data_IF_640675739270
#
_entry.id   IF_640675739270
#
_cell.length_a   1.000
_cell.length_b   1.000
_cell.length_c   1.000
_cell.angle_alpha   90.00
_cell.angle_beta   90.00
_cell.angle_gamma   90.00
#
_symmetry.space_group_name_H-M   'P 1'
#
loop_
_entity.id
_entity.type
_entity.pdbx_description
1 polymer ?
#
# COMPACT_ATOMS: atom_id res chain seq x y z
N UNK A 1 1.70 -19.69 42.65
CA UNK A 1 2.07 -18.61 40.81
C UNK A 1 2.40 -19.62 39.71
N UNK A 2 1.52 -19.59 38.67
CA UNK A 2 1.56 -20.82 37.99
C UNK A 2 2.91 -20.18 36.91
N UNK A 3 4.37 -20.99 36.72
CA UNK A 3 5.25 -20.61 36.47
C UNK A 3 5.20 -21.25 35.08
N UNK A 4 4.87 -20.23 34.19
CA UNK A 4 4.67 -20.90 32.51
C UNK A 4 6.48 -21.02 32.38
N UNK A 5 6.55 -22.48 31.09
CA UNK A 5 7.43 -23.02 30.85
C UNK A 5 8.64 -22.18 29.56
N UNK A 6 8.36 -20.81 30.04
CA UNK A 6 8.80 -19.91 28.64
C UNK A 6 9.85 -18.56 29.19
N UNK A 7 10.65 -18.45 28.89
CA UNK A 7 11.55 -16.88 29.02
C UNK A 7 10.90 -15.87 28.83
N UNK A 8 10.63 -15.04 29.71
CA UNK A 8 9.46 -13.84 29.61
C UNK A 8 10.10 -12.73 28.46
N UNK A 9 11.39 -13.21 28.42
CA UNK A 9 12.26 -11.73 27.48
C UNK A 9 12.11 -12.60 26.33
N UNK A 10 12.56 -13.92 25.49
CA UNK A 10 12.74 -14.34 24.82
C UNK A 10 12.22 -15.53 24.01
N UNK A 11 10.88 -16.13 24.54
CA UNK A 11 10.06 -16.93 24.89
C UNK A 11 10.86 -18.34 24.50
N UNK A 12 12.09 -18.41 24.85
CA UNK A 12 12.92 -19.67 24.66
C UNK A 12 12.05 -20.59 25.83
N UNK A 13 12.04 -21.79 25.85
CA UNK A 13 11.62 -22.74 26.65
C UNK A 13 12.73 -23.09 27.50
N UNK A 14 12.90 -22.73 28.94
CA UNK A 14 14.23 -22.92 30.49
C UNK A 14 13.54 -23.94 31.47
N UNK A 15 14.56 -24.50 31.96
CA UNK A 15 14.93 -25.74 32.47
C UNK A 15 14.71 -25.54 34.00
N UNK A 16 15.65 -24.54 34.25
CA UNK A 16 15.55 -23.72 35.22
C UNK A 16 15.70 -21.98 35.61
N UNK A 17 15.16 -21.73 36.94
CA UNK A 17 15.40 -20.62 36.96
C UNK A 17 15.59 -20.26 38.53
N UNK A 18 16.69 -18.49 38.70
CA UNK A 18 17.20 -18.83 39.95
C UNK A 18 16.01 -17.37 40.00
N UNK A 19 15.80 -17.46 41.35
CA UNK A 19 14.81 -16.29 41.82
C UNK A 19 15.75 -16.14 43.52
N UNK A 20 16.28 -14.67 43.94
CA UNK A 20 16.83 -14.68 45.40
C UNK A 20 17.82 -15.57 45.87
N UNK A 21 18.79 -15.91 44.63
CA UNK A 21 19.80 -17.24 44.87
C UNK A 21 19.42 -19.04 45.27
N UNK A 22 17.75 -18.94 45.24
CA UNK A 22 17.15 -20.18 45.00
C UNK A 22 16.79 -20.96 43.12
N UNK A 23 17.30 -21.91 43.06
CA UNK A 23 16.89 -22.45 41.87
C UNK A 23 15.46 -23.02 41.83
N UNK A 24 14.65 -23.27 41.33
CA UNK A 24 13.64 -23.60 41.01
C UNK A 24 13.46 -24.34 39.62
N UNK A 25 13.19 -25.54 39.40
CA UNK A 25 13.20 -26.17 38.37
C UNK A 25 11.78 -26.30 37.49
N UNK A 26 11.87 -26.25 36.42
CA UNK A 26 10.42 -25.74 35.56
C UNK A 26 9.99 -27.02 35.33
N UNK A 27 8.41 -27.59 35.53
CA UNK A 27 8.47 -28.87 35.02
C UNK A 27 8.07 -29.24 33.98
N UNK A 28 8.97 -29.66 33.05
CA UNK A 28 8.54 -30.46 31.34
C UNK A 28 7.24 -30.86 31.32
N UNK A 29 6.16 -30.30 30.32
CA UNK A 29 5.14 -31.60 29.97
C UNK A 29 6.21 -32.62 29.03
N UNK A 30 5.59 -33.81 29.29
CA UNK A 30 6.22 -35.19 28.71
C UNK A 30 5.92 -35.32 26.82
N UNK A 31 6.72 -34.81 26.39
CA UNK A 31 6.77 -35.08 24.67
C UNK A 31 6.35 -36.36 24.58
N UNK A 32 5.34 -36.72 23.59
CA UNK A 32 5.54 -38.13 23.46
C UNK A 32 6.56 -38.54 22.47
N UNK A 33 7.04 -40.12 22.65
CA UNK A 33 7.79 -41.05 22.97
C UNK A 33 8.18 -40.96 20.93
N UNK A 34 9.13 -40.85 20.51
CA UNK A 34 9.98 -41.33 19.11
C UNK A 34 9.42 -42.63 19.01
N UNK A 35 8.96 -43.34 17.45
CA UNK A 35 9.02 -44.75 17.11
C UNK A 35 10.68 -44.83 17.12
N UNK A 36 11.26 -45.83 17.29
CA UNK A 36 12.59 -46.15 16.77
C UNK A 36 12.38 -46.86 15.66
N UNK A 37 13.09 -46.94 14.33
CA UNK A 37 13.17 -47.16 13.60
C UNK A 37 13.75 -49.00 13.64
N UNK A 38 12.67 -49.94 12.62
CA UNK A 38 13.04 -51.14 12.99
C UNK A 38 12.16 -51.36 11.09
N UNK A 39 13.17 -51.70 10.46
CA UNK A 39 12.81 -52.08 9.10
C UNK A 39 12.44 -53.56 9.11
N UNK A 40 11.26 -53.91 8.42
CA UNK A 40 10.82 -55.13 8.14
C UNK A 40 9.69 -54.75 7.19
N UNK A 41 9.66 -55.34 5.65
CA UNK A 41 8.92 -55.97 4.92
C UNK A 41 7.33 -55.96 4.68
N UNK A 42 7.46 -55.14 3.57
CA UNK A 42 5.95 -55.47 2.95
C UNK A 42 4.88 -56.16 2.94
N UNK A 43 3.55 -55.49 2.91
CA UNK A 43 2.46 -56.25 3.16
C UNK A 43 1.33 -54.80 2.25
N UNK A 44 1.40 -55.15 0.74
CA UNK A 44 0.65 -54.29 -0.51
C UNK A 44 -0.89 -54.30 0.25
N UNK A 45 -1.08 -52.89 0.33
CA UNK A 45 -2.68 -52.80 0.10
C UNK A 45 -2.45 -50.97 -0.72
N UNK A 46 -2.92 -51.29 -1.98
CA UNK A 46 -3.58 -50.21 -2.64
C UNK A 46 -4.34 -49.35 -2.31
N UNK A 47 -4.20 -48.04 -1.85
CA UNK A 47 -4.76 -46.50 -1.61
C UNK A 47 -4.19 -46.02 -2.93
N UNK A 48 -4.45 -46.05 -3.63
CA UNK A 48 -4.71 -45.08 -4.91
C UNK A 48 -4.30 -43.97 -4.60
N UNK A 49 -3.04 -43.63 -5.03
CA UNK A 49 -2.21 -42.14 -5.63
C UNK A 49 -3.66 -41.66 -6.02
N UNK A 50 -4.47 -40.52 -5.31
CA UNK A 50 -4.64 -39.65 -5.84
C UNK A 50 -3.77 -38.67 -6.49
N UNK A 51 -3.45 -38.59 -8.03
CA UNK A 51 -2.58 -37.86 -8.33
C UNK A 51 -2.53 -36.40 -7.97
N UNK A 52 -1.33 -36.29 -6.99
CA UNK A 52 -1.20 -34.22 -6.86
C UNK A 52 -1.38 -33.79 -8.86
N UNK A 53 -2.99 -33.01 -8.56
CA UNK A 53 -2.84 -32.91 -9.71
C UNK A 53 -1.72 -31.12 -9.65
N UNK A 54 -1.00 -30.71 -10.20
CA UNK A 54 -0.58 -29.59 -10.20
C UNK A 54 -1.97 -28.54 -10.14
N UNK A 55 -1.81 -28.06 -9.07
CA UNK A 55 -3.10 -26.69 -9.12
C UNK A 55 -2.99 -26.04 -10.46
N UNK A 56 -3.09 -26.09 -11.48
CA UNK A 56 -3.32 -25.65 -12.87
C UNK A 56 -3.21 -24.08 -12.26
N UNK A 57 -2.27 -23.30 -12.58
CA UNK A 57 -2.31 -21.55 -12.68
C UNK A 57 -3.83 -21.87 -13.47
N UNK A 58 -5.25 -21.21 -12.52
CA UNK A 58 -5.69 -20.61 -13.45
C UNK A 58 -5.68 -19.72 -14.02
N UNK A 59 -5.91 -19.97 -15.15
CA UNK A 59 -5.40 -18.95 -16.28
C UNK A 59 -6.59 -17.83 -15.63
N UNK A 60 -6.09 -16.46 -15.20
CA UNK A 60 -7.09 -15.74 -14.55
C UNK A 60 -7.75 -15.25 -15.87
N UNK A 61 -9.10 -15.21 -15.95
CA UNK A 61 -9.98 -14.58 -16.86
C UNK A 61 -9.36 -13.14 -17.36
N UNK A 62 -8.99 -12.98 -18.72
CA UNK A 62 -8.41 -11.48 -19.00
C UNK A 62 -9.09 -10.62 -18.41
N UNK A 63 -8.99 -9.70 -17.64
CA UNK A 63 -9.47 -8.75 -16.80
C UNK A 63 -10.58 -8.15 -17.75
N UNK A 64 -11.76 -8.61 -17.46
CA UNK A 64 -12.77 -8.28 -17.80
C UNK A 64 -13.37 -7.05 -16.94
N UNK A 65 -13.93 -6.15 -17.61
CA UNK A 65 -14.19 -4.51 -17.24
C UNK A 65 -15.29 -4.95 -16.21
N UNK A 66 -15.94 -6.29 -16.36
CA UNK A 66 -16.92 -6.75 -14.92
C UNK A 66 -15.74 -6.83 -13.46
N UNK A 67 -14.86 -7.61 -13.65
CA UNK A 67 -13.63 -7.71 -12.54
C UNK A 67 -13.05 -6.19 -11.83
N UNK A 68 -13.38 -5.47 -13.14
CA UNK A 68 -12.51 -4.05 -12.80
C UNK A 68 -14.09 -2.78 -11.93
N UNK A 69 -14.82 -3.71 -12.38
CA UNK A 69 -16.44 -2.87 -11.98
C UNK A 69 -16.47 -3.71 -10.31
N UNK A 70 -16.37 -4.78 -10.44
CA UNK A 70 -16.64 -4.84 -8.69
C UNK A 70 -15.64 -4.38 -7.79
N UNK A 71 -13.95 -4.67 -8.27
CA UNK A 71 -12.82 -3.97 -7.14
C UNK A 71 -13.56 -1.96 -6.91
N UNK A 72 -14.18 -1.25 -8.37
CA UNK A 72 -14.43 -0.22 -7.63
C UNK A 72 -15.95 -0.08 -6.79
N UNK A 73 -16.44 -1.52 -7.25
CA UNK A 73 -17.57 -0.94 -6.36
C UNK A 73 -17.98 -1.58 -4.97
N UNK A 74 -16.57 -2.40 -4.47
CA UNK A 74 -16.55 -2.99 -3.40
C UNK A 74 -14.97 -1.99 -2.60
N UNK A 75 -14.21 -1.06 -3.29
CA UNK A 75 -13.01 -0.33 -3.06
C UNK A 75 -12.03 -1.23 -2.75
N UNK A 76 -11.94 -2.51 -3.67
CA UNK A 76 -10.49 -3.12 -3.52
C UNK A 76 -9.80 -2.38 -4.52
N UNK A 77 -8.43 -2.01 -3.43
CA UNK A 77 -7.06 -2.26 -3.45
C UNK A 77 -6.13 -3.50 -3.49
N UNK A 78 -5.25 -3.08 -4.39
CA UNK A 78 -4.64 -4.25 -4.54
C UNK A 78 -3.58 -4.19 -3.22
N UNK A 79 -2.75 -5.49 -3.35
CA UNK A 79 -1.60 -5.57 -2.22
C UNK A 79 -0.15 -4.99 -2.39
N UNK A 80 -0.05 -3.58 -1.39
CA UNK A 80 1.01 -3.24 -1.63
C UNK A 80 2.07 -3.94 -1.43
N UNK A 81 2.99 -4.09 -2.33
CA UNK A 81 4.35 -4.20 -2.73
C UNK A 81 5.38 -2.97 -2.63
N UNK A 82 6.36 -3.70 -1.16
CA UNK A 82 7.56 -2.95 -1.23
C UNK A 82 8.27 -2.52 -2.51
N UNK A 83 9.24 -1.63 -2.98
CA UNK A 83 10.29 -2.02 -3.68
C UNK A 83 11.56 -2.87 -3.33
N UNK A 84 11.14 -4.34 -3.92
CA UNK A 84 12.19 -5.42 -3.54
C UNK A 84 12.79 -5.69 -4.89
N UNK A 85 14.48 -6.15 -4.33
CA UNK A 85 15.35 -5.97 -5.85
C UNK A 85 14.90 -7.19 -6.84
N UNK A 86 14.05 -8.37 -6.18
CA UNK A 86 13.76 -9.80 -6.38
C UNK A 86 12.24 -9.22 -6.84
N UNK A 87 11.65 -8.32 -6.61
CA UNK A 87 10.11 -7.81 -7.61
C UNK A 87 10.06 -6.88 -8.87
N UNK A 88 11.87 -5.81 -9.18
CA UNK A 88 12.03 -5.31 -10.00
C UNK A 88 10.60 -3.87 -9.65
N UNK A 89 9.98 -3.43 -8.34
CA UNK A 89 9.00 -2.85 -8.21
C UNK A 89 9.63 -1.24 -7.95
N UNK A 90 9.55 -0.44 -8.97
CA UNK A 90 10.69 0.97 -8.86
C UNK A 90 9.75 2.35 -8.63
N UNK A 91 9.84 3.08 -7.67
CA UNK A 91 9.09 3.98 -7.54
C UNK A 91 9.50 5.22 -8.86
N UNK A 92 8.62 5.74 -8.86
CA UNK A 92 9.12 6.90 -9.83
C UNK A 92 8.61 8.41 -9.47
N UNK A 93 8.71 9.18 -9.88
CA UNK A 93 8.69 10.74 -9.68
C UNK A 93 8.02 11.53 -10.41
N UNK A 94 6.87 12.80 -10.40
CA UNK A 94 6.89 13.54 -11.21
C UNK A 94 8.10 13.76 -12.90
N UNK A 95 9.02 14.15 -12.15
CA UNK A 95 9.70 14.17 -13.00
C UNK A 95 10.45 13.05 -13.76
N UNK A 96 10.46 11.84 -13.24
CA UNK A 96 10.70 10.51 -13.85
C UNK A 96 9.64 10.32 -15.18
N UNK A 97 7.83 10.68 -14.80
CA UNK A 97 6.96 10.42 -15.55
C UNK A 97 7.25 11.39 -16.52
N UNK A 98 7.57 12.52 -15.98
CA UNK A 98 7.78 13.36 -17.65
C UNK A 98 8.70 13.12 -18.22
N UNK A 99 9.86 12.64 -17.95
CA UNK A 99 11.20 12.55 -19.16
C UNK A 99 10.85 11.07 -19.83
N UNK A 100 9.88 10.41 -19.06
CA UNK A 100 9.91 8.49 -19.30
C UNK A 100 8.39 8.75 -20.32
N UNK A 101 8.71 8.56 -21.55
CA UNK A 101 7.56 7.98 -23.23
C UNK A 101 7.10 6.58 -22.82
N UNK A 102 7.83 5.51 -22.48
CA UNK A 102 7.42 4.58 -21.97
C UNK A 102 6.25 4.40 -20.88
N UNK A 103 6.83 5.49 -19.36
CA UNK A 103 6.01 5.67 -18.85
C UNK A 103 4.51 6.19 -18.69
N UNK A 104 4.58 6.99 -19.55
CA UNK A 104 2.99 7.14 -20.16
C UNK A 104 2.73 6.54 -21.20
N UNK A 105 2.88 6.03 -22.10
CA UNK A 105 2.48 5.19 -22.59
C UNK A 105 2.15 3.81 -21.96
N UNK A 106 2.35 3.44 -20.84
CA UNK A 106 1.60 2.45 -19.70
C UNK A 106 0.51 3.11 -19.10
N UNK A 107 1.11 4.45 -18.51
CA UNK A 107 -0.17 4.91 -17.52
C UNK A 107 -1.65 5.19 -18.74
N UNK A 108 -1.50 5.62 -19.84
CA UNK A 108 -2.33 5.68 -21.21
C UNK A 108 -3.01 4.54 -21.41
N UNK A 109 -2.75 3.57 -21.46
CA UNK A 109 -3.07 2.40 -21.34
C UNK A 109 -3.91 1.88 -20.22
N UNK A 110 -3.55 2.11 -19.06
CA UNK A 110 -3.78 1.42 -17.73
C UNK A 110 -5.14 2.61 -18.11
N UNK A 111 -5.29 3.39 -17.73
CA UNK A 111 -6.10 4.65 -17.46
C UNK A 111 -7.26 4.59 -18.42
N UNK A 112 -7.35 4.51 -19.90
CA UNK A 112 -8.40 3.88 -20.73
C UNK A 112 -9.13 2.98 -20.43
N UNK A 113 -8.18 2.36 -19.85
CA UNK A 113 -8.88 0.89 -19.50
C UNK A 113 -10.04 1.19 -18.52
N UNK A 114 -9.39 1.80 -17.26
CA UNK A 114 -10.18 2.65 -16.26
C UNK A 114 -11.39 2.94 -16.32
N UNK A 115 -11.09 4.24 -16.61
CA UNK A 115 -12.34 5.23 -17.27
C UNK A 115 -13.18 4.41 -17.95
N UNK A 116 -13.45 3.01 -18.98
CA UNK A 116 -13.93 2.75 -19.14
C UNK A 116 -15.32 2.03 -18.62
N UNK A 117 -14.53 1.49 -17.41
CA UNK A 117 -15.32 1.08 -16.01
C UNK A 117 -16.37 1.64 -16.11
N UNK A 118 -16.53 3.27 -16.07
CA UNK A 118 -17.43 4.24 -15.94
C UNK A 118 -18.38 4.63 -16.74
N UNK A 119 -19.28 4.07 -16.95
CA UNK A 119 -19.88 4.55 -18.24
C UNK A 119 -20.62 5.94 -18.11
N UNK A 120 -20.69 6.73 -17.31
CA UNK A 120 -21.13 8.16 -17.12
C UNK A 120 -19.95 8.90 -17.61
N UNK A 121 -18.91 8.24 -17.68
CA UNK A 121 -17.53 9.02 -18.66
C UNK A 121 -17.14 9.05 -19.77
N UNK A 122 -18.19 7.72 -20.34
CA UNK A 122 -18.20 7.44 -22.03
C UNK A 122 -17.78 8.70 -23.01
N UNK A 123 -18.26 9.98 -22.77
CA UNK A 123 -18.41 11.15 -23.66
C UNK A 123 -16.91 11.98 -22.92
N UNK A 124 -16.58 11.73 -22.07
CA UNK A 124 -15.12 12.66 -21.94
C UNK A 124 -14.22 11.85 -21.39
N UNK A 125 -14.04 10.99 -21.76
CA UNK A 125 -13.06 9.87 -21.24
C UNK A 125 -11.64 10.24 -21.73
N UNK A 126 -11.54 10.66 -22.62
CA UNK A 126 -10.47 10.93 -23.44
C UNK A 126 -9.53 12.10 -23.03
N UNK A 127 -10.74 13.68 -22.45
CA UNK A 127 -10.56 14.61 -21.58
C UNK A 127 -9.46 13.99 -20.21
N UNK A 128 -10.92 13.24 -19.63
CA UNK A 128 -10.26 13.11 -18.24
C UNK A 128 -8.81 12.46 -18.39
N UNK A 129 -8.48 11.34 -19.18
CA UNK A 129 -7.35 11.07 -19.62
C UNK A 129 -6.08 12.29 -19.69
N UNK A 130 -6.29 12.69 -20.85
CA UNK A 130 -5.16 13.94 -20.30
C UNK A 130 -4.85 14.53 -19.58
N UNK A 131 -5.79 14.76 -18.54
CA UNK A 131 -5.79 15.32 -17.04
C UNK A 131 -5.02 14.88 -16.32
N UNK A 132 -5.33 13.36 -16.13
CA UNK A 132 -4.93 12.07 -15.27
C UNK A 132 -3.37 12.25 -15.92
N UNK A 133 -3.39 12.29 -17.17
CA UNK A 133 -1.56 12.35 -17.55
C UNK A 133 -1.08 13.91 -17.09
N UNK A 134 -1.56 15.23 -17.11
CA UNK A 134 -1.31 16.13 -16.32
C UNK A 134 -1.06 15.69 -15.25
N UNK A 135 -1.77 15.66 -14.15
CA UNK A 135 -1.77 15.54 -12.70
C UNK A 135 -0.27 14.56 -12.60
N UNK A 136 -0.38 13.31 -13.35
CA UNK A 136 1.20 12.04 -13.16
C UNK A 136 2.15 13.39 -13.88
N UNK A 137 2.02 14.41 -14.30
CA UNK A 137 3.35 15.20 -14.51
C UNK A 137 3.70 16.41 -13.56
N UNK A 138 2.87 16.64 -12.79
CA UNK A 138 3.07 17.77 -11.50
C UNK A 138 2.79 17.37 -10.08
N UNK A 139 2.09 16.31 -10.03
CA UNK A 139 1.84 15.60 -8.42
C UNK A 139 2.30 14.64 -8.42
N UNK A 140 2.90 14.32 -7.16
CA UNK A 140 3.28 12.89 -7.00
C UNK A 140 1.82 12.19 -5.81
N UNK A 141 1.68 11.09 -6.44
CA UNK A 141 0.39 10.40 -6.43
C UNK A 141 0.82 9.75 -5.05
N UNK A 142 2.31 9.79 -4.25
CA UNK A 142 2.47 9.20 -3.15
C UNK A 142 2.81 10.28 -1.97
N UNK A 143 1.89 11.51 -2.62
CA UNK A 143 2.05 12.48 -1.53
C UNK A 143 1.17 12.09 -0.63
N UNK A 144 1.30 12.44 0.83
CA UNK A 144 0.34 12.37 1.52
C UNK A 144 -0.44 13.44 2.00
N UNK A 145 -0.46 14.31 1.11
CA UNK A 145 -1.16 15.65 0.58
C UNK A 145 -2.93 15.20 0.36
N UNK A 146 -2.58 14.11 -0.08
CA UNK A 146 -3.96 13.48 -1.09
C UNK A 146 -4.24 14.30 -2.25
N UNK A 147 -3.60 15.16 -2.69
CA UNK A 147 -3.77 16.04 -4.06
C UNK A 147 -4.46 15.62 -5.29
N UNK A 148 -3.30 14.36 -5.44
CA UNK A 148 -3.95 13.48 -6.32
C UNK A 148 -5.44 13.08 -6.70
N UNK A 149 -5.53 12.55 -5.11
CA UNK A 149 -7.48 11.69 -4.99
C UNK A 149 -7.99 12.89 -5.31
N UNK A 150 -8.12 14.35 -4.33
CA UNK A 150 -9.15 15.16 -4.07
C UNK A 150 -9.02 15.79 -5.99
N UNK A 151 -8.10 15.82 -6.51
CA UNK A 151 -8.89 16.51 -7.95
C UNK A 151 -9.20 15.53 -9.15
N UNK A 152 -8.87 13.90 -8.85
CA UNK A 152 -9.70 13.10 -9.01
C UNK A 152 -11.01 12.97 -8.61
N UNK A 153 -11.58 13.63 -7.61
CA UNK A 153 -12.73 12.51 -6.62
C UNK A 153 -14.05 13.78 -8.02
N UNK A 154 -13.72 14.89 -8.70
CA UNK A 154 -14.92 15.01 -9.52
C UNK A 154 -15.24 14.45 -10.53
N UNK A 155 -14.69 13.56 -10.61
CA UNK A 155 -14.72 12.93 -11.81
C UNK A 155 -15.19 11.36 -11.24
N UNK A 156 -14.47 11.31 -10.40
CA UNK A 156 -14.81 9.85 -10.13
C UNK A 156 -15.61 9.13 -8.69
N UNK A 157 -15.45 10.10 -7.94
CA UNK A 157 -16.31 10.10 -6.63
C UNK A 157 -14.80 9.57 -6.04
N UNK A 158 -14.46 10.30 -4.84
CA UNK A 158 -13.95 10.39 -3.68
C UNK A 158 -13.56 8.89 -3.82
N UNK A 159 -14.05 7.92 -3.38
CA UNK A 159 -14.28 6.34 -2.79
C UNK A 159 -12.95 5.90 -4.00
N UNK A 160 -14.05 6.25 -5.54
CA UNK A 160 -13.25 5.58 -6.61
C UNK A 160 -12.11 6.39 -6.86
N UNK A 161 -11.33 7.75 -6.73
CA UNK A 161 -10.25 8.42 -6.84
C UNK A 161 -9.55 7.51 -5.89
N UNK A 162 -10.08 7.00 -4.70
CA UNK A 162 -8.57 6.68 -4.25
C UNK A 162 -8.35 5.55 -4.54
N UNK A 163 -9.52 4.46 -5.22
CA UNK A 163 -8.98 3.06 -5.39
C UNK A 163 -8.69 3.35 -6.66
N UNK A 164 -8.51 4.28 -7.56
CA UNK A 164 -7.79 4.66 -8.91
C UNK A 164 -6.76 4.96 -8.61
N UNK A 165 -5.95 6.11 -7.93
CA UNK A 165 -4.99 6.34 -7.81
C UNK A 165 -3.96 5.30 -7.20
N UNK A 166 -4.33 4.69 -5.76
CA UNK A 166 -3.82 3.60 -5.73
C UNK A 166 -3.08 2.52 -6.64
N UNK A 167 -4.68 1.88 -7.02
CA UNK A 167 -3.70 0.55 -8.57
C UNK A 167 -3.64 1.49 -9.68
N UNK A 168 -3.19 2.82 -10.00
CA UNK A 168 -2.63 3.41 -10.80
C UNK A 168 -0.84 3.45 -10.41
N UNK A 169 -0.78 3.77 -9.06
CA UNK A 169 0.23 3.93 -8.68
C UNK A 169 0.66 2.53 -8.27
N UNK A 170 0.23 1.45 -8.50
CA UNK A 170 0.71 0.00 -8.13
C UNK A 170 1.34 -0.71 -9.53
N UNK A 171 0.27 -0.20 -10.28
CA UNK A 171 0.63 -0.20 -11.68
C UNK A 171 1.84 -0.06 -12.52
N UNK A 172 2.25 1.49 -12.64
CA UNK A 172 3.24 1.65 -12.55
C UNK A 172 4.92 1.68 -12.08
N UNK A 173 4.44 0.90 -10.77
CA UNK A 173 5.41 0.89 -10.37
C UNK A 173 6.07 -0.40 -10.55
N UNK A 174 5.20 -1.29 -11.18
CA UNK A 174 5.33 -2.72 -11.02
C UNK A 174 6.29 -2.91 -11.97
N UNK A 175 6.84 -4.18 -12.75
CA UNK A 175 7.42 -4.69 -13.64
C UNK A 175 7.02 -4.87 -14.87
N UNK A 176 5.05 -4.68 -14.85
CA UNK A 176 4.70 -5.43 -15.95
C UNK A 176 4.31 -4.26 -17.46
N UNK A 177 4.49 -4.69 -18.09
CA UNK A 177 4.12 -3.84 -19.13
C UNK A 177 2.68 -3.83 -19.64
N UNK A 178 2.24 -5.23 -19.64
CA UNK A 178 0.41 -5.13 -20.40
C UNK A 178 -0.23 -5.23 -19.06
N UNK A 179 -1.33 -4.48 -18.95
CA UNK A 179 -2.14 -3.94 -18.18
C UNK A 179 -2.50 -5.53 -17.47
N UNK A 180 -2.96 -6.65 -18.72
CA UNK A 180 -3.88 -7.55 -18.42
C UNK A 180 -2.49 -8.63 -17.48
N UNK A 181 -0.77 -8.27 -17.47
CA UNK A 181 -0.14 -8.68 -16.86
C UNK A 181 0.06 -8.51 -15.23
N UNK A 182 -0.35 -7.37 -15.03
CA UNK A 182 -0.70 -6.51 -13.80
C UNK A 182 -1.91 -7.11 -13.38
N UNK A 183 -2.91 -7.73 -14.35
CA UNK A 183 -4.25 -8.33 -13.30
C UNK A 183 -4.07 -9.33 -12.84
N UNK A 184 -3.34 -10.25 -13.17
CA UNK A 184 -2.55 -11.64 -13.50
C UNK A 184 -2.28 -11.55 -11.83
N UNK A 185 -0.88 -10.81 -12.19
CA UNK A 185 -0.67 -10.86 -10.31
C UNK A 185 -1.20 -9.83 -9.49
N UNK A 186 -2.06 -8.98 -9.52
CA UNK A 186 -2.90 -8.01 -8.84
C UNK A 186 -3.66 -8.82 -7.88
N UNK A 187 -3.33 -8.94 -6.30
CA UNK A 187 -4.08 -9.69 -5.47
C UNK A 187 -4.75 -8.24 -4.89
N UNK A 188 -6.10 -9.28 -4.43
CA UNK A 188 -7.07 -7.86 -3.55
C UNK A 188 -7.41 -9.04 -2.35
N UNK A 189 -7.97 -8.21 -1.09
CA UNK A 189 -8.69 -8.75 0.15
C UNK A 189 -9.90 -9.11 -0.45
N UNK A 190 -9.81 -10.87 -0.11
CA UNK A 190 -11.57 -10.72 0.03
C UNK A 190 -12.18 -10.38 0.34
N UNK A 191 -13.68 -9.49 0.49
CA UNK A 191 -14.00 -8.58 0.97
C UNK A 191 -14.69 -8.83 1.77
N UNK A 192 -14.64 -10.51 2.51
CA UNK A 192 -15.12 -10.98 3.74
C UNK A 192 -13.85 -10.11 5.11
N UNK A 193 -12.82 -10.00 3.99
CA UNK A 193 -11.58 -9.70 5.30
C UNK A 193 -11.40 -8.21 4.83
N UNK A 194 -11.51 -7.56 3.79
CA UNK A 194 -11.66 -6.24 3.43
C UNK A 194 -13.12 -5.28 3.96
N UNK A 195 -13.59 -6.16 4.42
CA UNK A 195 -14.63 -5.59 5.56
C UNK A 195 -13.90 -4.65 6.55
N UNK A 196 -13.35 -4.88 7.36
CA UNK A 196 -12.68 -4.23 8.64
C UNK A 196 -12.00 -3.49 8.13
N UNK A 197 -11.18 -3.07 6.96
CA UNK A 197 -10.54 -1.85 6.78
C UNK A 197 -11.70 -0.67 6.16
N UNK A 198 -12.54 -1.33 5.24
CA UNK A 198 -14.03 -0.08 4.68
C UNK A 198 -14.72 -0.02 6.09
N UNK A 199 -14.69 -0.87 6.94
CA UNK A 199 -15.72 0.01 8.27
C UNK A 199 -15.07 0.26 8.93
N UNK A 200 -12.99 0.42 9.25
CA UNK A 200 -12.40 1.55 10.04
C UNK A 200 -12.58 2.91 9.00
N UNK A 201 -12.97 2.80 7.73
CA UNK A 201 -13.11 4.33 6.85
C UNK A 201 -14.43 4.54 6.89
N UNK A 202 -15.62 3.60 7.28
CA UNK A 202 -17.35 4.01 7.45
C UNK A 202 -17.08 4.34 8.93
N UNK A 203 -16.34 4.18 9.85
CA UNK A 203 -17.03 4.27 11.73
C UNK A 203 -15.86 5.56 11.93
N UNK A 204 -15.52 6.04 11.13
CA UNK A 204 -14.72 7.36 11.57
C UNK A 204 -13.19 7.48 11.32
N UNK A 205 -12.52 6.76 10.83
CA UNK A 205 -10.96 6.52 10.66
C UNK A 205 -10.21 7.69 9.61
N UNK A 206 -11.37 7.91 9.07
CA UNK A 206 -10.81 9.42 8.01
C UNK A 206 -10.79 10.78 8.79
N UNK A 207 -11.02 10.81 10.02
CA UNK A 207 -10.69 11.47 10.80
C UNK A 207 -9.33 11.81 11.57
N UNK A 208 -8.68 10.64 11.53
CA UNK A 208 -6.90 10.24 11.49
C UNK A 208 -6.77 11.00 10.59
N UNK A 209 -6.28 10.39 9.36
CA UNK A 209 -5.92 10.75 7.68
C UNK A 209 -6.32 13.02 8.04
N UNK A 210 -7.83 12.55 7.69
CA UNK A 210 -8.06 14.20 7.90
C UNK A 210 -7.40 14.83 9.00
N UNK A 211 -7.30 14.34 9.92
CA UNK A 211 -6.22 15.20 10.90
C UNK A 211 -4.81 15.19 10.57
N UNK A 212 -4.43 14.43 10.18
CA UNK A 212 -2.62 13.65 9.72
C UNK A 212 -2.44 15.30 8.24
N UNK A 213 -3.43 15.14 7.77
CA UNK A 213 -3.61 15.81 6.57
C UNK A 213 -3.56 17.76 7.05
N UNK A 214 -4.45 17.43 7.81
CA UNK A 214 -4.19 19.22 8.64
C UNK A 214 -3.52 19.54 9.25
N UNK A 215 -2.27 18.64 9.97
CA UNK A 215 -1.22 18.86 10.50
C UNK A 215 -0.29 18.94 9.34
N UNK A 216 -0.12 18.42 8.23
CA UNK A 216 1.12 18.54 7.54
C UNK A 216 0.25 19.92 6.75
N UNK A 217 -1.07 20.08 6.67
CA UNK A 217 -0.89 21.80 5.39
C UNK A 217 -0.56 22.76 6.70
N UNK A 218 -0.86 22.35 7.91
CA UNK A 218 -0.52 23.88 8.97
C UNK A 218 0.95 23.96 8.96
N UNK A 219 2.17 22.91 8.94
CA UNK A 219 3.30 22.64 8.81
C UNK A 219 4.01 23.17 7.84
N UNK A 220 3.40 23.47 6.44
CA UNK A 220 3.68 23.58 4.99
C UNK A 220 3.50 25.09 5.37
N UNK A 221 2.20 25.83 5.40
CA UNK A 221 1.34 27.09 5.64
C UNK A 221 2.00 28.16 6.85
N UNK A 222 2.81 27.22 7.84
CA UNK A 222 3.88 28.07 8.79
C UNK A 222 5.34 28.02 8.11
N UNK A 223 5.83 27.43 7.08
CA UNK A 223 7.37 27.36 6.20
C UNK A 223 7.01 29.03 5.38
N UNK A 224 6.44 28.34 4.84
CA UNK A 224 5.47 29.49 3.72
C UNK A 224 5.56 30.99 4.59
N UNK A 225 4.94 31.02 5.61
CA UNK A 225 5.65 32.27 6.18
C UNK A 225 6.56 33.17 6.39
N UNK A 226 7.57 32.21 6.53
CA UNK A 226 9.13 32.89 7.10
C UNK A 226 9.75 33.23 6.03
N UNK A 227 9.27 33.16 4.62
CA UNK A 227 10.17 33.44 4.21
C UNK A 227 9.95 34.54 2.63
N UNK A 228 8.64 35.26 3.52
CA UNK A 228 8.09 36.58 2.71
C UNK A 228 8.14 37.91 3.55
N UNK A 229 9.14 38.02 4.44
CA UNK A 229 9.25 39.40 5.37
C UNK A 229 10.75 39.55 5.51
N UNK A 230 10.67 40.24 4.10
CA UNK A 230 12.56 40.99 4.07
C UNK A 230 11.87 41.88 3.34
N UNK A 231 11.39 43.07 3.75
CA UNK A 231 10.87 44.45 2.81
C UNK A 231 11.03 45.90 3.92
N UNK A 232 12.19 45.83 3.45
CA UNK A 232 12.46 47.26 3.74
C UNK A 232 12.50 48.71 4.64
N UNK A 233 12.66 49.02 5.85
CA UNK A 233 12.28 50.57 5.90
C UNK A 233 13.39 51.83 5.71
N UNK A 234 12.90 52.79 5.17
CA UNK A 234 13.71 53.56 5.02
C UNK A 234 13.01 55.02 5.61
N UNK A 235 14.03 55.74 6.49
CA UNK A 235 14.64 57.25 6.63
C UNK A 235 13.70 57.35 8.17
N UNK A 236 13.78 58.57 9.12
CA UNK A 236 15.00 59.45 8.95
C UNK A 236 15.10 59.52 10.29
N UNK A 237 16.15 60.88 10.90
CA UNK A 237 16.44 61.59 11.26
C UNK A 237 16.62 61.59 13.02
N UNK A 238 17.47 62.15 14.01
CA UNK A 238 18.00 63.27 13.98
C UNK A 238 18.91 63.40 15.33
N UNK A 239 19.85 63.94 15.07
CA UNK A 239 20.79 65.20 16.02
C UNK A 239 21.46 64.18 17.23
N UNK A 240 22.82 63.81 17.21
CA UNK A 240 23.78 65.03 18.35
C UNK A 240 25.40 65.25 17.62
N UNK A 241 26.21 66.06 17.82
CA UNK A 241 27.37 65.85 17.91
C UNK A 241 28.27 66.74 18.88
N UNK A 242 29.91 67.32 18.90
CA UNK A 242 30.61 66.44 19.47
C UNK A 242 31.55 67.20 20.46
N UNK A 243 32.31 65.99 20.91
CA UNK A 243 33.77 66.68 21.16
C UNK A 243 34.57 65.37 21.53
N UNK A 244 36.42 65.84 20.60
CA UNK A 244 37.34 66.74 20.86
C UNK A 244 38.16 66.25 19.64
#
# INVERSE_FOLDING_TARGET
>A
MEVKPLCPLCKVAIEWLEVGGVKHNVPRKPAPSKPTFYSSSSTTTDTRRRPYRPRRPRSPPPSSILTRRHIYTHGLRSSHVGANRLSNHTNFTPAIFLASEHLQSRARAFIRRELSTFAFLADNAEFVLEYVIAILKSVDLKSASGAAEDMLAEFLGRRNAGVFVHELNAFLRSPYERVEEFDRWAQYPSPEKGAGFAEWEREGGGGHVERERARVREREGRRDRWSTGGGVSARRADRYRPAV
#
